data_IF_948670163879
#
_entry.id   IF_948670163879
#
_cell.length_a   1.000
_cell.length_b   1.000
_cell.length_c   1.000
_cell.angle_alpha   90.00
_cell.angle_beta   90.00
_cell.angle_gamma   90.00
#
_symmetry.space_group_name_H-M   'P 1'
#
loop_
_entity.id
_entity.type
_entity.pdbx_description
1 polymer ?
#
# COMPACT_ATOMS: atom_id res chain seq x y z
N UNK A 1 11.74 21.16 -10.48
CA UNK A 1 10.30 20.16 -10.18
C UNK A 1 11.11 18.76 -9.74
N UNK A 2 11.61 18.17 -8.77
CA UNK A 2 12.38 17.14 -8.36
C UNK A 2 11.88 15.84 -9.29
N UNK A 3 13.03 15.27 -10.33
CA UNK A 3 13.21 13.90 -10.92
C UNK A 3 12.46 12.45 -9.92
N UNK A 4 12.62 13.24 -8.46
CA UNK A 4 12.37 11.59 -7.57
C UNK A 4 10.90 11.60 -7.75
N UNK A 5 9.71 12.32 -8.01
CA UNK A 5 8.52 12.71 -7.92
C UNK A 5 8.13 11.43 -9.05
N UNK A 6 8.66 11.78 -10.38
CA UNK A 6 8.00 11.17 -11.58
C UNK A 6 8.62 9.69 -12.16
N UNK A 7 9.90 9.61 -10.69
CA UNK A 7 10.43 7.96 -11.11
C UNK A 7 9.08 6.93 -9.65
N UNK A 8 8.59 7.80 -9.14
CA UNK A 8 7.92 7.02 -8.19
C UNK A 8 6.71 6.81 -8.09
N UNK A 9 5.56 7.86 -9.07
CA UNK A 9 4.71 7.59 -9.69
C UNK A 9 4.51 6.50 -11.10
N UNK A 10 5.86 6.73 -11.93
CA UNK A 10 6.33 5.00 -12.67
C UNK A 10 6.03 3.46 -11.94
N UNK A 11 6.65 4.03 -10.34
CA UNK A 11 6.50 2.48 -10.40
C UNK A 11 5.16 2.26 -9.71
N UNK A 12 4.54 2.69 -9.30
CA UNK A 12 3.30 2.56 -8.41
C UNK A 12 2.28 2.32 -10.04
N UNK A 13 2.19 2.58 -10.72
CA UNK A 13 1.41 2.05 -12.37
C UNK A 13 1.90 0.65 -12.47
N UNK A 14 2.87 0.27 -12.54
CA UNK A 14 3.93 -0.92 -12.74
C UNK A 14 3.71 -2.17 -11.11
N UNK A 15 3.40 -1.74 -10.55
CA UNK A 15 3.20 -2.07 -9.32
C UNK A 15 1.17 -2.46 -9.61
N UNK A 16 0.66 -1.58 -9.99
CA UNK A 16 -0.75 -2.06 -10.05
C UNK A 16 -1.37 -2.95 -11.23
N UNK A 17 -0.25 -2.58 -11.89
CA UNK A 17 -0.49 -3.98 -13.12
C UNK A 17 0.51 -5.59 -12.91
N UNK A 18 1.43 -5.35 -11.45
CA UNK A 18 1.72 -6.97 -11.16
C UNK A 18 0.83 -6.78 -10.16
N UNK A 19 0.23 -6.31 -9.35
CA UNK A 19 -1.01 -6.68 -8.25
C UNK A 19 -2.17 -6.47 -8.56
N UNK A 20 -2.91 -6.56 -10.22
CA UNK A 20 -4.30 -6.48 -10.16
C UNK A 20 -5.42 -6.54 -9.04
N UNK A 21 -5.38 -7.90 -8.30
CA UNK A 21 -6.22 -8.77 -6.84
C UNK A 21 -6.07 -7.31 -6.06
N UNK A 22 -4.35 -6.00 -6.40
CA UNK A 22 -5.17 -5.25 -5.31
C UNK A 22 -5.72 -3.51 -5.85
N UNK A 23 -6.64 -3.00 -5.35
CA UNK A 23 -7.38 -2.14 -5.47
C UNK A 23 -5.88 -1.09 -4.97
N UNK A 24 -5.86 0.56 -5.82
CA UNK A 24 -4.64 1.58 -6.29
C UNK A 24 -4.88 1.80 -4.60
N UNK A 25 -5.75 1.83 -4.07
CA UNK A 25 -5.81 2.11 -2.60
C UNK A 25 -4.88 1.69 -1.94
N UNK A 26 -5.16 0.25 -1.93
CA UNK A 26 -4.63 -1.09 -1.33
C UNK A 26 -3.39 -1.10 -1.53
N UNK A 27 -3.15 -0.69 -2.57
CA UNK A 27 -1.27 -0.99 -2.84
C UNK A 27 -0.83 0.46 -2.82
N UNK A 28 -1.02 1.83 -2.66
CA UNK A 28 -0.59 3.01 -2.31
C UNK A 28 -0.86 2.62 -0.50
N UNK A 29 -1.51 2.11 0.27
CA UNK A 29 -1.46 1.85 1.50
C UNK A 29 0.10 0.86 1.67
N UNK A 30 0.51 -0.05 1.35
CA UNK A 30 1.30 -0.77 1.34
C UNK A 30 2.80 -0.26 0.72
N UNK A 31 2.78 -0.02 -0.16
CA UNK A 31 4.13 0.96 -0.70
C UNK A 31 4.82 2.30 0.58
N UNK A 32 3.29 2.77 0.83
CA UNK A 32 3.87 3.68 2.01
C UNK A 32 4.56 2.98 2.94
N UNK A 33 3.56 2.26 3.45
CA UNK A 33 3.97 1.17 4.85
C UNK A 33 5.16 1.05 4.92
N UNK A 34 5.68 0.30 3.53
CA UNK A 34 7.11 -0.07 3.19
C UNK A 34 7.96 0.45 3.04
N UNK A 35 7.68 1.88 2.95
CA UNK A 35 9.13 2.60 3.18
C UNK A 35 8.66 3.68 4.55
N UNK A 36 8.07 3.05 5.37
CA UNK A 36 8.16 3.75 6.62
C UNK A 36 7.20 4.65 7.25
N UNK A 37 6.35 4.87 6.10
CA UNK A 37 5.31 6.43 6.52
C UNK A 37 4.54 5.60 7.27
N UNK A 38 4.15 6.35 8.66
CA UNK A 38 3.14 6.29 9.57
C UNK A 38 1.85 5.73 8.88
N UNK A 39 1.04 5.47 9.69
CA UNK A 39 -0.93 5.03 9.41
C UNK A 39 -1.48 6.15 9.10
N UNK A 40 -0.72 7.25 10.13
CA UNK A 40 -1.00 9.06 9.61
C UNK A 40 -1.12 9.51 8.58
N UNK A 41 0.03 9.54 7.97
CA UNK A 41 0.24 9.62 6.61
C UNK A 41 -0.15 8.99 5.56
N UNK A 42 -0.16 8.06 5.71
CA UNK A 42 -0.83 6.77 4.45
C UNK A 42 -1.67 7.40 4.81
N UNK A 43 -2.88 6.99 5.90
CA UNK A 43 -4.21 7.93 5.91
C UNK A 43 -4.57 8.99 5.01
N UNK A 44 -4.03 9.99 5.80
CA UNK A 44 -3.98 11.40 4.82
C UNK A 44 -3.70 11.39 2.94
N UNK A 45 -2.57 10.48 2.62
CA UNK A 45 -2.17 10.87 1.51
C UNK A 45 -3.08 9.85 0.57
N UNK A 46 -3.72 8.86 1.25
CA UNK A 46 -4.96 7.73 0.57
C UNK A 46 -6.11 8.47 0.66
N UNK A 47 -6.43 9.42 1.48
CA UNK A 47 -7.87 9.91 1.38
C UNK A 47 -8.80 9.12 2.23
N UNK A 48 -8.22 7.88 3.27
CA UNK A 48 -8.74 6.85 3.99
C UNK A 48 -8.43 6.65 5.20
N UNK A 49 -9.38 6.31 6.28
CA UNK A 49 -9.17 6.54 7.88
C UNK A 49 -8.11 5.60 7.79
N UNK A 50 -7.32 6.08 9.25
CA UNK A 50 -6.14 5.18 9.88
C UNK A 50 -6.50 3.80 10.15
N UNK A 51 -7.84 3.37 10.52
CA UNK A 51 -8.47 2.19 10.71
C UNK A 51 -8.60 1.55 9.44
N UNK A 52 -8.89 1.75 8.21
CA UNK A 52 -9.03 1.42 7.11
C UNK A 52 -7.68 0.97 6.29
N UNK A 53 -6.67 1.99 6.82
CA UNK A 53 -5.09 1.77 6.31
C UNK A 53 -4.39 0.16 7.35
N UNK A 54 -4.53 0.13 8.39
CA UNK A 54 -5.29 -0.91 9.16
C UNK A 54 -5.34 -1.64 8.68
N UNK A 55 -6.77 -2.04 8.50
CA UNK A 55 -7.38 -3.02 8.26
C UNK A 55 -6.58 -3.84 6.85
N UNK A 56 -6.37 -3.28 5.57
CA UNK A 56 -5.70 -3.38 4.35
C UNK A 56 -4.37 -4.14 4.66
N UNK A 57 -3.63 -3.22 5.78
CA UNK A 57 -2.02 -4.31 6.17
C UNK A 57 -2.36 -5.29 6.72
N UNK A 58 -3.50 -5.53 7.76
CA UNK A 58 -4.10 -6.35 8.79
C UNK A 58 -4.49 -7.80 7.65
N UNK A 59 -5.14 -7.88 6.96
CA UNK A 59 -6.03 -8.53 6.39
C UNK A 59 -4.43 -9.44 5.46
N UNK A 60 -4.03 -8.48 4.96
CA UNK A 60 -2.22 -9.49 4.52
C UNK A 60 -1.50 -10.32 5.29
N UNK A 61 -1.57 -9.63 6.22
CA UNK A 61 -1.12 -10.69 7.31
C UNK A 61 -1.76 -12.35 7.75
N UNK A 62 -3.14 -12.05 7.49
CA UNK A 62 -3.69 -13.42 7.61
C UNK A 62 -3.65 -14.32 6.68
N UNK A 63 -3.61 -13.78 5.67
CA UNK A 63 -3.57 -14.56 4.04
C UNK A 63 -2.07 -15.01 4.21
N UNK A 64 -1.09 -14.92 5.22
CA UNK A 64 0.02 -15.96 5.56
C UNK A 64 -0.33 -16.53 6.64
N UNK A 65 -1.36 -17.30 6.89
CA UNK A 65 -1.20 -18.98 7.70
C UNK A 65 -0.22 -19.22 7.20
N UNK A 66 0.82 -19.62 8.52
CA UNK A 66 1.76 -21.01 8.35
C UNK A 66 0.77 -22.83 8.58
N UNK A 67 0.54 -23.16 7.61
CA UNK A 67 0.26 -24.45 8.02
C UNK A 67 -1.37 -24.44 8.26
N UNK A 68 -1.73 -24.79 7.08
CA UNK A 68 -2.90 -25.65 7.11
C UNK A 68 -2.51 -26.80 5.84
N UNK A 69 -1.56 -28.03 5.71
CA UNK A 69 -1.13 -28.83 5.15
C UNK A 69 -0.50 -30.01 5.56
#
# INVERSE_FOLDING_TARGET
MSPQLFQKMASISLLEDMFPELSGNQLKVCILYAMGASYDAIAQNCHISTETARTYLKTKHQEIKPGRL
#
